data_IF_218379635370
#
_entry.id   IF_218379635370
#
_cell.length_a   1.000
_cell.length_b   1.000
_cell.length_c   1.000
_cell.angle_alpha   90.00
_cell.angle_beta   90.00
_cell.angle_gamma   90.00
#
_symmetry.space_group_name_H-M   'P 1'
#
loop_
_entity.id
_entity.type
_entity.pdbx_description
1 polymer ?
#
# COMPACT_ATOMS: atom_id res chain seq x y z
N UNK A 1 -8.73 21.87 -31.79
CA UNK A 1 -7.73 21.10 -31.52
C UNK A 1 -7.72 20.90 -29.47
N UNK A 2 -8.63 20.32 -28.96
CA UNK A 2 -9.39 20.67 -27.76
C UNK A 2 -9.83 19.40 -26.48
N UNK A 3 -10.46 19.01 -27.61
CA UNK A 3 -11.20 17.42 -26.93
C UNK A 3 -10.23 16.70 -26.70
N UNK A 4 -8.80 15.97 -27.19
CA UNK A 4 -7.92 15.20 -26.64
C UNK A 4 -7.74 15.24 -25.32
N UNK A 5 -7.20 16.46 -25.04
CA UNK A 5 -6.25 17.02 -23.45
C UNK A 5 -7.46 17.00 -22.48
N UNK A 6 -8.33 17.04 -22.47
CA UNK A 6 -9.70 16.34 -21.42
C UNK A 6 -9.69 14.83 -21.16
N UNK A 7 -9.75 14.36 -22.23
CA UNK A 7 -10.13 12.92 -22.38
C UNK A 7 -8.77 12.05 -21.67
N UNK A 8 -7.49 12.75 -21.97
CA UNK A 8 -6.17 12.23 -21.15
C UNK A 8 -6.35 12.40 -19.90
N UNK A 9 -6.77 13.14 -19.27
CA UNK A 9 -6.79 14.17 -17.58
C UNK A 9 -7.92 12.87 -16.71
N UNK A 10 -9.29 12.34 -17.65
CA UNK A 10 -9.58 11.74 -17.16
C UNK A 10 -10.24 9.85 -17.90
N UNK A 11 -8.41 9.38 -18.53
CA UNK A 11 -8.07 8.36 -18.49
C UNK A 11 -8.04 7.80 -17.91
N UNK A 12 -8.76 7.17 -16.60
CA UNK A 12 -8.96 5.37 -16.62
C UNK A 12 -9.53 5.01 -15.05
N UNK A 13 -10.82 5.44 -14.71
CA UNK A 13 -11.51 4.58 -13.95
C UNK A 13 -12.31 3.29 -14.45
N UNK A 14 -11.23 2.17 -14.64
CA UNK A 14 -10.76 1.07 -13.90
C UNK A 14 -11.87 1.07 -12.98
N UNK A 15 -12.88 0.59 -13.10
CA UNK A 15 -13.12 0.11 -11.51
C UNK A 15 -12.40 -0.27 -10.51
N UNK A 16 -11.76 0.52 -9.77
CA UNK A 16 -10.57 -0.06 -9.01
C UNK A 16 -11.08 -0.82 -7.44
N UNK A 17 -10.99 -2.31 -7.98
CA UNK A 17 -11.42 -3.23 -7.00
C UNK A 17 -11.19 -2.46 -5.60
N UNK A 18 -12.12 -2.18 -4.35
CA UNK A 18 -12.32 -1.79 -3.74
C UNK A 18 -10.99 -2.34 -2.41
N UNK A 19 -10.91 -3.39 -1.93
CA UNK A 19 -10.44 -4.21 -2.10
C UNK A 19 -8.54 -3.90 -2.13
N UNK A 20 -8.34 -3.67 -3.06
CA UNK A 20 -6.94 -3.15 -3.73
C UNK A 20 -7.07 -1.47 -3.40
N UNK A 21 -7.81 -0.66 -2.98
CA UNK A 21 -7.86 0.38 -3.06
C UNK A 21 -7.73 0.58 -1.53
N UNK A 22 -8.16 -0.20 -0.53
CA UNK A 22 -8.06 -0.56 1.11
C UNK A 22 -7.07 -1.17 1.31
N UNK A 23 -5.97 -1.94 0.12
CA UNK A 23 -4.74 -2.61 0.80
C UNK A 23 -3.98 -1.23 0.63
N UNK A 24 -3.32 -0.65 -0.64
CA UNK A 24 -2.81 0.48 -0.62
C UNK A 24 -3.00 1.94 0.09
N UNK A 25 -4.16 2.18 0.50
CA UNK A 25 -4.23 2.81 1.61
C UNK A 25 -3.77 2.59 3.11
N UNK A 26 -3.70 1.22 3.34
CA UNK A 26 -3.20 0.84 4.50
C UNK A 26 -1.85 0.66 4.79
N UNK A 27 -1.37 0.05 3.57
CA UNK A 27 0.45 0.27 3.52
C UNK A 27 0.69 1.96 3.72
N UNK A 28 0.03 3.06 2.35
CA UNK A 28 0.62 4.22 2.85
C UNK A 28 0.34 4.73 4.31
N UNK A 29 -0.50 4.31 5.09
CA UNK A 29 -1.10 4.46 6.44
C UNK A 29 0.33 3.82 7.22
N UNK A 30 0.32 2.82 7.09
CA UNK A 30 1.47 2.01 8.15
C UNK A 30 3.04 2.68 7.96
N UNK A 31 3.11 3.22 6.82
CA UNK A 31 4.47 4.10 6.01
C UNK A 31 4.81 5.25 6.99
N UNK A 32 3.41 5.87 7.03
CA UNK A 32 3.36 7.69 7.79
C UNK A 32 3.53 6.91 9.54
N UNK A 33 3.25 5.98 9.93
CA UNK A 33 2.71 5.69 11.10
C UNK A 33 4.68 5.07 11.78
N UNK A 34 5.26 4.82 10.84
CA UNK A 34 6.54 3.81 10.89
C UNK A 34 7.32 5.33 11.25
N UNK A 35 7.01 6.29 9.81
CA UNK A 35 8.06 7.52 10.15
C UNK A 35 7.82 8.36 11.28
N UNK A 36 6.54 8.37 11.59
CA UNK A 36 6.35 9.03 13.30
C UNK A 36 7.09 8.52 14.07
N UNK A 37 6.27 6.83 14.08
CA UNK A 37 7.50 6.09 15.48
C UNK A 37 8.95 6.07 15.52
N UNK A 38 9.46 6.76 14.08
CA UNK A 38 10.72 6.85 14.26
C UNK A 38 11.35 8.07 14.63
N UNK A 39 10.55 8.98 14.60
CA UNK A 39 10.71 10.81 14.70
C UNK A 39 10.43 11.08 16.15
N UNK A 40 9.86 10.27 16.73
CA UNK A 40 9.03 11.09 18.08
C UNK A 40 9.58 10.60 19.27
N UNK A 41 9.27 11.30 20.26
CA UNK A 41 10.40 11.28 21.74
C UNK A 41 9.71 11.39 22.65
N UNK A 42 8.21 11.75 22.87
CA UNK A 42 7.37 11.76 23.88
C UNK A 42 6.72 10.20 23.26
N UNK A 43 6.74 9.49 25.02
CA UNK A 43 6.54 7.63 25.34
C UNK A 43 4.72 7.75 24.97
N UNK A 44 4.08 8.86 25.45
CA UNK A 44 2.82 8.71 25.30
C UNK A 44 2.38 8.39 23.65
N UNK A 45 3.11 9.43 22.85
CA UNK A 45 3.10 9.07 21.38
C UNK A 45 3.72 8.32 20.89
N UNK A 46 5.01 7.43 21.40
CA UNK A 46 5.11 6.30 20.92
C UNK A 46 4.37 4.94 20.83
N UNK A 47 3.95 5.11 21.90
CA UNK A 47 3.29 4.14 22.81
C UNK A 47 1.62 3.94 21.40
N UNK A 48 0.90 5.16 21.39
CA UNK A 48 -0.05 5.48 20.20
C UNK A 48 0.70 5.19 18.95
N UNK A 49 1.70 5.64 18.49
CA UNK A 49 2.45 4.46 18.01
C UNK A 49 2.44 3.22 17.24
N UNK A 50 2.74 2.78 18.35
CA UNK A 50 2.94 1.10 18.45
C UNK A 50 1.14 0.78 18.38
N UNK A 51 0.40 1.17 19.00
CA UNK A 51 -1.03 0.59 18.88
C UNK A 51 -1.65 0.89 17.11
N UNK A 52 -1.00 1.92 16.82
CA UNK A 52 -1.69 2.51 15.60
C UNK A 52 -0.68 0.97 14.39
N UNK A 53 0.47 0.95 14.34
CA UNK A 53 1.01 0.16 13.49
C UNK A 53 0.64 -1.23 13.90
N UNK A 54 0.17 -2.12 15.33
CA UNK A 54 -0.56 -3.10 15.17
C UNK A 54 -1.58 -3.42 14.55
N UNK A 55 -2.46 -2.35 14.99
CA UNK A 55 -3.88 -2.40 14.44
C UNK A 55 -3.95 -2.41 12.95
N UNK A 56 -3.06 -1.53 11.81
CA UNK A 56 -2.80 -1.46 10.60
C UNK A 56 -2.47 -2.92 10.03
N UNK A 57 -1.19 -3.16 10.98
CA UNK A 57 -1.06 -4.77 10.18
C UNK A 57 -2.25 -5.68 10.42
N UNK A 58 -3.15 -5.95 11.45
CA UNK A 58 -4.23 -6.68 11.74
C UNK A 58 -4.91 -6.43 10.60
N UNK A 59 -5.31 -5.20 10.21
CA UNK A 59 -6.10 -4.55 8.93
C UNK A 59 -5.99 -5.00 7.71
N UNK A 60 -4.50 -5.14 7.67
CA UNK A 60 -3.28 -5.37 5.96
C UNK A 60 -3.76 -6.81 5.89
N UNK A 61 -3.68 -7.84 7.19
CA UNK A 61 -3.66 -9.25 6.74
C UNK A 61 -5.54 -9.71 6.47
N UNK A 62 -6.34 -9.15 7.30
CA UNK A 62 -7.60 -8.74 7.26
C UNK A 62 -7.86 -9.10 5.47
N UNK A 63 -7.36 -7.45 4.90
CA UNK A 63 -7.77 -7.25 3.51
C UNK A 63 -6.87 -8.15 2.34
N UNK A 64 -6.17 -8.74 3.12
CA UNK A 64 -4.95 -9.77 2.13
C UNK A 64 -6.06 -11.29 2.12
N UNK A 65 -6.46 -11.50 3.41
CA UNK A 65 -7.51 -12.49 3.11
C UNK A 65 -8.81 -12.18 2.60
N UNK A 66 -9.09 -11.16 2.38
CA UNK A 66 -10.45 -11.09 1.48
C UNK A 66 -10.00 -10.99 0.00
N UNK A 67 -8.98 -10.61 -0.27
CA UNK A 67 -8.42 -10.18 -1.89
C UNK A 67 -8.11 -11.93 -2.37
N UNK A 68 -7.46 -12.49 -1.66
CA UNK A 68 -7.30 -14.11 -1.84
C UNK A 68 -8.81 -15.07 -2.15
N UNK A 69 -9.79 -14.42 -1.02
CA UNK A 69 -10.96 -15.31 -1.27
C UNK A 69 -11.88 -14.52 -2.63
N UNK A 70 -11.34 -13.37 -2.82
CA UNK A 70 -11.77 -13.01 -4.86
C UNK A 70 -11.32 -13.23 -5.70
N UNK A 71 -10.57 -14.21 -5.40
CA UNK A 71 -9.35 -14.41 -6.70
C UNK A 71 -8.25 -13.66 -6.99
N UNK A 72 -8.02 -12.37 -6.58
CA UNK A 72 -6.62 -11.90 -6.21
C UNK A 72 -5.61 -12.22 -6.13
N UNK A 73 -4.51 -12.33 -6.74
CA UNK A 73 -3.31 -12.57 -7.06
C UNK A 73 -2.51 -11.86 -7.29
N UNK A 74 -1.57 -11.50 -5.77
CA UNK A 74 0.03 -10.98 -6.21
C UNK A 74 0.31 -10.97 -7.74
N UNK A 75 0.51 -10.23 -8.73
CA UNK A 75 0.85 -10.13 -10.01
C UNK A 75 2.41 -10.45 -9.49
N UNK A 76 2.95 -11.95 -9.65
CA UNK A 76 4.59 -12.26 -9.88
C UNK A 76 5.02 -10.91 -10.97
N UNK A 77 5.56 -10.06 -9.93
CA UNK A 77 6.88 -9.20 -10.69
C UNK A 77 8.13 -10.40 -10.29
N UNK A 78 8.80 -10.57 -11.47
CA UNK A 78 9.90 -10.60 -11.69
C UNK A 78 11.17 -9.82 -10.85
N UNK A 79 11.36 -10.84 -9.58
CA UNK A 79 12.42 -9.94 -8.90
C UNK A 79 13.88 -10.11 -10.30
N UNK A 80 13.90 -8.94 -10.60
CA UNK A 80 15.43 -8.73 -11.45
C UNK A 80 16.25 -8.75 -10.47
N UNK A 81 16.89 -9.79 -10.28
CA UNK A 81 18.57 -10.14 -9.76
C UNK A 81 19.56 -9.35 -10.56
N UNK A 82 19.27 -8.41 -10.20
CA UNK A 82 20.46 -7.66 -10.70
C UNK A 82 21.66 -7.61 -9.93
N UNK A 83 22.70 -8.89 -10.52
CA UNK A 83 23.54 -9.44 -9.32
C UNK A 83 24.88 -10.05 -9.68
N UNK A 84 24.30 -11.19 -10.76
CA UNK A 84 25.61 -11.52 -11.14
C UNK A 84 25.83 -11.03 -12.22
N UNK A 85 27.28 -10.04 -11.70
CA UNK A 85 28.49 -9.56 -11.87
C UNK A 85 28.89 -10.44 -11.86
N UNK A 86 29.51 -11.55 -13.17
CA UNK A 86 30.43 -12.05 -13.41
C UNK A 86 32.10 -11.64 -13.14
N UNK A 87 32.99 -12.50 -12.51
CA UNK A 87 34.66 -11.92 -12.45
C UNK A 87 34.97 -13.66 -12.18
#
# INVERSE_FOLDING_TARGET
MEGTIRRAILKSEEPTNEILVAIRDVCARLENANTRFEMEKDSDLIESCIYEIESLRAKYRYLLRIARQQGLRAGTYPLVNEGEKTK
#
